data_IF_229286823521
#
_entry.id   IF_229286823521
#
_cell.length_a   1.000
_cell.length_b   1.000
_cell.length_c   1.000
_cell.angle_alpha   90.00
_cell.angle_beta   90.00
_cell.angle_gamma   90.00
#
_symmetry.space_group_name_H-M   'P 1'
#
loop_
_entity.id
_entity.type
_entity.pdbx_description
1 polymer ?
#
# COMPACT_ATOMS: atom_id res chain seq x y z
N UNK A 1 -6.19 4.70 -51.66
CA UNK A 1 -5.10 5.04 -50.77
C UNK A 1 -3.23 3.99 -51.75
N UNK A 2 -3.22 5.49 -52.07
CA UNK A 2 -2.29 4.88 -53.82
C UNK A 2 -1.19 4.50 -53.46
N UNK A 3 -0.37 3.79 -54.41
CA UNK A 3 0.93 2.88 -54.45
C UNK A 3 1.89 3.51 -54.25
N UNK A 4 2.08 5.09 -54.09
CA UNK A 4 2.57 5.77 -53.61
C UNK A 4 3.51 5.69 -52.40
N UNK A 5 2.35 5.07 -51.24
CA UNK A 5 2.59 5.13 -49.87
C UNK A 5 3.82 3.58 -49.87
N UNK A 6 3.62 3.00 -50.51
CA UNK A 6 3.88 1.51 -50.52
C UNK A 6 5.90 1.77 -50.52
N UNK A 7 5.99 3.26 -51.27
CA UNK A 7 7.81 3.32 -51.33
C UNK A 7 8.38 3.99 -50.01
N UNK A 8 7.77 4.72 -49.44
CA UNK A 8 7.99 5.02 -47.71
C UNK A 8 7.59 3.88 -46.51
N UNK A 9 6.66 3.05 -46.87
CA UNK A 9 6.07 2.11 -45.92
C UNK A 9 7.81 0.87 -46.37
N UNK A 10 8.34 0.76 -47.52
CA UNK A 10 8.97 -0.40 -47.63
C UNK A 10 10.50 0.39 -47.10
N UNK A 11 10.43 1.28 -47.23
CA UNK A 11 12.00 2.18 -46.50
C UNK A 11 11.68 2.00 -45.16
N UNK A 12 10.57 2.32 -44.55
CA UNK A 12 10.19 2.11 -43.17
C UNK A 12 10.94 0.55 -42.53
N UNK A 13 10.05 -0.19 -43.44
CA UNK A 13 10.20 -1.64 -42.81
C UNK A 13 11.39 -2.10 -42.97
N UNK A 14 12.18 -2.17 -44.20
CA UNK A 14 13.32 -2.47 -44.49
C UNK A 14 14.23 -1.73 -43.55
N UNK A 15 14.28 -1.07 -43.84
CA UNK A 15 15.52 0.47 -43.30
C UNK A 15 15.44 0.15 -41.42
N UNK A 16 14.05 0.20 -40.97
CA UNK A 16 13.62 0.29 -39.27
C UNK A 16 12.91 -1.14 -38.87
N UNK A 17 11.86 -0.95 -39.76
CA UNK A 17 11.48 -2.32 -38.54
C UNK A 17 11.44 -3.86 -39.01
N UNK A 18 12.47 -4.06 -39.71
CA UNK A 18 12.79 -5.62 -39.99
C UNK A 18 14.43 -5.29 -39.35
N UNK A 19 15.29 -4.05 -39.77
CA UNK A 19 16.42 -4.26 -38.57
C UNK A 19 16.43 -4.07 -36.86
N UNK A 20 15.01 -3.43 -36.39
CA UNK A 20 15.31 -3.65 -34.80
C UNK A 20 14.47 -4.70 -34.47
N UNK A 21 13.61 -5.37 -35.31
CA UNK A 21 12.78 -6.47 -34.75
C UNK A 21 13.94 -7.84 -34.84
N UNK A 22 14.92 -7.87 -35.58
CA UNK A 22 16.12 -8.93 -35.66
C UNK A 22 17.39 -8.51 -34.63
N UNK A 23 17.31 -7.01 -34.22
CA UNK A 23 18.04 -6.62 -32.92
C UNK A 23 17.40 -7.41 -31.58
N UNK A 24 16.02 -7.05 -31.46
CA UNK A 24 15.49 -7.61 -30.39
C UNK A 24 15.19 -8.90 -29.93
N UNK A 25 14.94 -9.49 -30.98
CA UNK A 25 14.79 -11.15 -31.11
C UNK A 25 16.80 -11.66 -30.72
N UNK A 26 17.58 -11.19 -31.57
CA UNK A 26 18.72 -11.40 -31.07
C UNK A 26 19.32 -11.30 -29.98
N UNK A 27 19.22 -9.84 -29.08
CA UNK A 27 19.25 -9.78 -28.24
C UNK A 27 18.59 -11.04 -27.14
N UNK A 28 17.42 -11.54 -26.99
CA UNK A 28 16.27 -11.91 -26.49
C UNK A 28 17.14 -13.42 -26.42
N UNK A 29 17.45 -14.08 -27.47
CA UNK A 29 18.07 -15.00 -27.81
C UNK A 29 19.39 -15.53 -27.08
N UNK A 30 20.44 -14.24 -27.19
CA UNK A 30 21.85 -14.41 -27.03
C UNK A 30 22.05 -14.61 -25.34
N UNK A 31 21.27 -13.20 -25.07
CA UNK A 31 21.21 -13.10 -23.40
C UNK A 31 20.11 -14.44 -22.75
N UNK A 32 19.43 -14.82 -23.26
CA UNK A 32 19.03 -16.01 -22.68
C UNK A 32 17.84 -15.20 -21.46
N UNK A 33 17.60 -14.46 -21.44
CA UNK A 33 16.85 -13.30 -20.23
C UNK A 33 16.35 -11.81 -20.85
N UNK A 34 15.07 -12.10 -20.53
CA UNK A 34 14.25 -10.70 -20.74
C UNK A 34 14.70 -9.67 -19.58
N UNK A 35 14.45 -8.65 -19.80
CA UNK A 35 15.30 -7.17 -19.11
C UNK A 35 14.99 -6.68 -18.04
N UNK A 36 14.17 -8.25 -17.17
CA UNK A 36 13.83 -8.54 -15.87
C UNK A 36 14.39 -9.93 -15.28
N UNK A 37 15.13 -10.27 -14.79
CA UNK A 37 15.17 -11.85 -14.39
C UNK A 37 14.37 -12.18 -12.68
N UNK A 38 14.21 -13.43 -12.46
CA UNK A 38 14.09 -14.01 -11.15
C UNK A 38 14.89 -14.93 -10.89
N UNK A 39 15.92 -14.89 -9.71
CA UNK A 39 16.57 -15.67 -9.22
C UNK A 39 16.07 -17.04 -9.00
N UNK A 40 16.52 -18.34 -8.27
CA UNK A 40 16.08 -19.64 -7.98
C UNK A 40 15.47 -19.50 -6.44
N UNK A 41 15.62 -18.22 -5.69
CA UNK A 41 15.19 -18.17 -4.39
C UNK A 41 16.06 -16.93 -4.05
N UNK A 42 15.83 -16.71 -2.60
CA UNK A 42 16.34 -15.54 -1.81
C UNK A 42 17.89 -15.43 -1.09
N UNK A 43 18.27 -17.18 -1.37
CA UNK A 43 19.83 -17.23 -1.01
C UNK A 43 20.48 -16.94 -2.31
N UNK A 44 19.64 -16.83 -3.37
CA UNK A 44 20.16 -16.61 -4.85
C UNK A 44 20.04 -14.80 -5.13
N UNK A 45 20.91 -13.80 -4.63
CA UNK A 45 19.98 -12.52 -4.88
C UNK A 45 20.58 -12.60 -6.51
N UNK A 46 21.85 -12.91 -6.74
CA UNK A 46 22.33 -12.79 -8.41
C UNK A 46 22.15 -11.56 -8.80
N UNK A 47 22.91 -10.23 -7.99
CA UNK A 47 23.53 -8.83 -8.30
C UNK A 47 21.83 -7.99 -8.58
N UNK A 48 22.03 -6.89 -8.94
CA UNK A 48 21.06 -5.76 -9.23
C UNK A 48 20.47 -5.59 -10.16
N UNK A 49 19.30 -5.60 -10.84
CA UNK A 49 19.00 -5.42 -11.83
C UNK A 49 18.95 -3.66 -12.04
N UNK A 50 19.82 -3.32 -12.63
CA UNK A 50 20.08 -1.61 -13.09
C UNK A 50 19.00 -0.81 -13.55
N UNK A 51 18.07 -1.20 -14.18
CA UNK A 51 16.75 -0.76 -14.47
C UNK A 51 16.07 -0.53 -13.36
N UNK A 52 16.00 -1.71 -12.37
CA UNK A 52 15.33 -1.06 -11.32
C UNK A 52 15.99 -0.23 -10.06
N UNK A 53 17.16 -0.44 -10.28
CA UNK A 53 18.01 0.65 -9.21
C UNK A 53 17.71 2.27 -9.56
N UNK A 54 17.55 2.18 -10.99
CA UNK A 54 17.53 3.32 -11.68
C UNK A 54 16.12 3.91 -11.34
N UNK A 55 14.99 3.50 -11.42
CA UNK A 55 13.28 3.33 -11.49
C UNK A 55 13.39 3.56 -9.93
N UNK A 56 14.03 2.85 -8.95
CA UNK A 56 13.59 2.86 -7.51
C UNK A 56 14.59 4.37 -6.75
N UNK A 57 15.63 4.81 -7.82
CA UNK A 57 16.37 6.05 -7.31
C UNK A 57 15.84 7.37 -7.84
N UNK A 58 15.09 7.00 -8.78
CA UNK A 58 13.64 8.10 -9.62
C UNK A 58 12.88 8.49 -8.30
N UNK A 59 12.02 6.88 -7.78
CA UNK A 59 11.16 7.16 -6.98
C UNK A 59 11.38 7.77 -5.45
N UNK A 60 12.89 7.59 -5.64
CA UNK A 60 12.79 8.18 -3.59
C UNK A 60 13.27 9.63 -4.25
N UNK A 61 13.97 10.00 -5.00
CA UNK A 61 14.14 11.69 -5.48
C UNK A 61 12.87 12.45 -5.57
N UNK A 62 11.57 11.65 -6.65
CA UNK A 62 10.44 11.95 -6.39
C UNK A 62 9.66 12.36 -5.28
N UNK A 63 9.52 11.14 -4.32
CA UNK A 63 9.04 11.36 -2.74
C UNK A 63 9.76 12.60 -1.61
N UNK A 64 11.32 12.64 -2.11
CA UNK A 64 11.94 13.65 -1.40
C UNK A 64 11.42 15.08 -1.90
N UNK A 65 11.67 15.39 -3.46
CA UNK A 65 10.99 16.42 -3.93
C UNK A 65 9.98 16.99 -3.29
N UNK A 66 9.06 15.38 -3.44
CA UNK A 66 7.51 15.99 -2.45
C UNK A 66 7.06 16.55 -1.38
N UNK A 67 7.67 15.29 -0.05
CA UNK A 67 7.83 15.89 1.05
C UNK A 67 9.23 17.04 1.85
N UNK A 68 9.77 17.42 0.46
CA UNK A 68 11.41 18.91 1.46
C UNK A 68 10.63 19.87 2.11
N UNK A 69 9.46 20.31 1.25
CA UNK A 69 8.68 21.11 1.77
C UNK A 69 7.78 21.14 2.67
N UNK A 70 7.66 19.97 3.46
CA UNK A 70 6.33 19.11 4.02
C UNK A 70 4.85 19.48 3.56
N UNK A 71 3.96 19.35 4.30
CA UNK A 71 2.69 19.65 3.79
C UNK A 71 2.01 20.64 2.52
N UNK A 72 2.57 22.02 2.68
CA UNK A 72 2.41 22.29 1.56
C UNK A 72 2.85 21.94 0.15
N UNK A 73 3.77 21.51 0.23
CA UNK A 73 4.26 20.84 -1.28
C UNK A 73 3.70 19.19 -1.35
N UNK A 74 3.22 18.56 -0.55
CA UNK A 74 2.54 17.29 -0.51
C UNK A 74 1.22 17.24 -0.67
N UNK A 75 0.44 18.63 -0.21
CA UNK A 75 -0.75 18.70 -0.55
C UNK A 75 -0.93 19.30 -2.02
N UNK A 76 0.39 20.23 -2.93
CA UNK A 76 0.28 20.01 -3.76
C UNK A 76 0.24 18.91 -4.98
N UNK A 77 1.34 17.92 -4.54
CA UNK A 77 1.51 16.75 -5.37
C UNK A 77 0.21 16.16 -5.53
N UNK A 78 -0.48 16.08 -4.38
CA UNK A 78 -1.67 15.41 -4.25
C UNK A 78 -2.81 15.70 -5.32
N UNK A 79 -3.03 16.51 -5.81
CA UNK A 79 -3.99 17.11 -6.93
C UNK A 79 -4.07 16.59 -7.90
N UNK A 80 -2.23 16.04 -8.42
CA UNK A 80 -1.66 14.90 -9.45
C UNK A 80 -2.12 13.82 -9.28
N UNK A 81 -1.77 13.37 -8.25
CA UNK A 81 -1.27 11.98 -7.64
C UNK A 81 -2.90 11.10 -7.41
N UNK A 82 -3.94 12.01 -6.76
CA UNK A 82 -5.19 11.03 -6.32
C UNK A 82 -5.92 11.36 -7.84
N UNK A 83 -6.22 12.35 -7.71
CA UNK A 83 -7.03 12.90 -8.66
C UNK A 83 -6.98 12.48 -10.83
N UNK A 84 -5.76 12.20 -10.87
CA UNK A 84 -5.45 11.87 -12.46
C UNK A 84 -5.58 9.94 -12.15
N UNK A 85 -5.76 9.34 -11.67
CA UNK A 85 -6.28 8.04 -10.84
C UNK A 85 -7.55 7.51 -11.09
N UNK A 86 -8.80 8.83 -10.74
CA UNK A 86 -9.88 8.38 -11.06
C UNK A 86 -9.96 8.88 -12.50
N UNK A 87 -9.36 9.99 -13.22
CA UNK A 87 -9.91 10.19 -14.70
C UNK A 87 -9.44 9.18 -15.16
N UNK A 88 -8.14 8.06 -15.25
CA UNK A 88 -7.86 7.23 -15.55
C UNK A 88 -8.89 5.84 -15.40
N UNK A 89 -9.40 6.01 -14.27
CA UNK A 89 -9.94 4.62 -14.06
C UNK A 89 -11.08 4.92 -14.31
N UNK A 90 -12.00 5.98 -14.76
CA UNK A 90 -13.00 6.22 -15.28
C UNK A 90 -13.09 5.70 -17.03
N UNK A 91 -12.06 6.22 -17.56
CA UNK A 91 -11.98 5.93 -18.75
C UNK A 91 -11.71 4.16 -19.16
N UNK A 92 -11.07 3.24 -17.96
CA UNK A 92 -10.81 2.03 -17.95
C UNK A 92 -11.87 1.41 -17.98
N UNK A 93 -12.91 1.86 -17.15
CA UNK A 93 -14.03 1.24 -17.16
C UNK A 93 -15.21 1.38 -18.17
N UNK A 94 -15.38 2.58 -18.93
CA UNK A 94 -15.81 2.91 -19.74
C UNK A 94 -15.12 2.06 -21.05
N UNK A 95 -14.05 1.93 -21.08
CA UNK A 95 -13.70 0.83 -22.12
C UNK A 95 -13.82 -0.34 -21.94
N UNK A 96 -13.56 -0.71 -20.67
CA UNK A 96 -13.98 -2.21 -20.31
C UNK A 96 -14.97 -2.94 -20.14
N UNK A 97 -16.30 -2.10 -20.07
CA UNK A 97 -17.76 -2.34 -19.99
C UNK A 97 -17.99 -2.60 -21.71
N UNK A 98 -17.41 -1.75 -22.68
CA UNK A 98 -17.97 -2.01 -23.83
C UNK A 98 -16.98 -2.97 -24.35
N UNK A 99 -15.92 -4.06 -23.83
CA UNK A 99 -15.45 -5.05 -24.80
C UNK A 99 -16.22 -6.16 -24.68
N UNK A 100 -16.02 -7.43 -25.41
CA UNK A 100 -16.95 -8.53 -25.49
C UNK A 100 -16.59 -9.49 -24.45
N UNK A 101 -17.28 -9.90 -23.68
CA UNK A 101 -16.97 -10.79 -22.81
C UNK A 101 -16.62 -10.41 -21.02
N UNK A 102 -16.85 -8.64 -21.23
CA UNK A 102 -17.04 -7.72 -20.01
C UNK A 102 -18.18 -8.49 -19.14
N UNK A 103 -19.24 -8.78 -19.34
CA UNK A 103 -20.60 -8.98 -18.16
C UNK A 103 -19.85 -10.64 -17.67
N UNK A 104 -19.10 -11.45 -18.55
CA UNK A 104 -18.74 -12.54 -17.56
C UNK A 104 -17.66 -12.41 -16.60
N UNK A 105 -16.92 -11.43 -16.37
CA UNK A 105 -15.89 -10.52 -15.69
C UNK A 105 -17.17 -9.91 -14.50
N UNK A 106 -17.88 -8.92 -15.19
CA UNK A 106 -18.46 -8.83 -14.00
C UNK A 106 -19.52 -9.34 -12.96
N UNK A 107 -20.38 -10.37 -14.07
CA UNK A 107 -20.91 -11.86 -12.71
C UNK A 107 -20.12 -12.23 -11.89
N UNK A 108 -18.94 -12.94 -12.47
CA UNK A 108 -17.58 -13.13 -11.70
C UNK A 108 -17.24 -12.35 -10.42
N UNK A 109 -17.24 -10.66 -10.47
CA UNK A 109 -16.88 -10.09 -9.18
C UNK A 109 -18.13 -9.97 -8.33
N UNK A 110 -19.43 -9.91 -8.89
CA UNK A 110 -20.49 -9.54 -8.11
C UNK A 110 -21.35 -10.76 -7.56
N UNK A 111 -21.20 -11.93 -8.03
CA UNK A 111 -22.05 -13.02 -8.20
C UNK A 111 -21.51 -13.44 -6.97
N UNK A 112 -22.45 -13.75 -5.25
CA UNK A 112 -22.37 -14.08 -4.22
C UNK A 112 -22.38 -15.52 -4.57
N UNK A 113 -21.18 -15.72 -3.26
CA UNK A 113 -21.09 -17.21 -2.68
C UNK A 113 -21.64 -16.94 -1.31
N UNK A 114 -22.28 -17.55 -0.81
CA UNK A 114 -22.95 -17.66 0.52
C UNK A 114 -21.76 -18.65 1.61
N UNK A 115 -21.98 -19.54 0.92
CA UNK A 115 -21.25 -20.93 1.51
C UNK A 115 -19.64 -20.35 2.25
N UNK A 116 -19.05 -19.44 1.32
CA UNK A 116 -18.04 -18.91 1.34
C UNK A 116 -18.05 -17.67 3.42
N UNK A 117 -19.18 -17.25 3.41
CA UNK A 117 -19.14 -16.83 5.10
C UNK A 117 -18.77 -17.53 6.12
N UNK A 118 -19.47 -18.70 5.96
CA UNK A 118 -18.72 -20.12 6.73
C UNK A 118 -17.14 -19.97 6.95
N UNK A 119 -16.40 -19.34 6.45
CA UNK A 119 -15.23 -19.76 6.11
C UNK A 119 -14.47 -18.22 6.71
N UNK A 120 -13.91 -18.94 8.09
CA UNK A 120 -13.20 -18.31 8.75
C UNK A 120 -12.11 -17.21 8.28
N UNK A 121 -11.52 -17.46 7.16
CA UNK A 121 -10.52 -16.46 6.51
C UNK A 121 -11.22 -15.70 5.67
N UNK A 122 -12.57 -15.44 5.03
CA UNK A 122 -13.04 -14.61 4.36
C UNK A 122 -13.21 -13.14 5.32
N UNK A 123 -13.26 -13.40 6.37
CA UNK A 123 -13.47 -12.26 7.48
C UNK A 123 -12.18 -11.94 7.96
N UNK A 124 -11.21 -12.73 8.07
CA UNK A 124 -9.48 -11.87 8.38
C UNK A 124 -8.85 -11.40 6.76
N UNK A 125 -9.45 -11.71 5.64
CA UNK A 125 -8.99 -11.13 4.56
C UNK A 125 -9.69 -9.51 4.37
N UNK A 126 -11.14 -9.63 4.63
CA UNK A 126 -12.29 -8.52 4.79
C UNK A 126 -11.54 -7.32 6.21
N UNK A 127 -11.28 -8.02 7.02
CA UNK A 127 -10.84 -7.45 8.47
C UNK A 127 -9.48 -6.34 8.00
N UNK A 128 -8.42 -7.10 7.70
CA UNK A 128 -7.21 -7.19 7.14
C UNK A 128 -7.31 -5.62 5.94
N UNK A 129 -7.72 -6.16 4.89
CA UNK A 129 -8.06 -5.04 4.04
C UNK A 129 -8.50 -4.15 4.31
N UNK A 130 -9.75 -3.85 5.37
CA UNK A 130 -9.94 -2.45 5.56
C UNK A 130 -8.57 -1.56 6.37
N UNK A 131 -8.46 -2.20 7.57
CA UNK A 131 -6.88 -2.09 8.06
C UNK A 131 -6.20 -1.32 6.91
N UNK A 132 -5.76 -2.22 5.92
CA UNK A 132 -4.60 -1.65 5.16
C UNK A 132 -4.83 -0.44 4.33
N UNK A 133 -6.23 -0.59 3.61
CA UNK A 133 -6.92 0.04 3.03
C UNK A 133 -7.09 1.59 3.34
N UNK A 134 -7.14 2.13 4.55
CA UNK A 134 -7.32 3.25 5.40
C UNK A 134 -6.28 3.69 5.82
N UNK A 135 -4.83 2.54 5.86
CA UNK A 135 -3.86 2.93 6.74
C UNK A 135 -4.11 3.26 8.22
N UNK A 136 -5.05 2.39 8.83
CA UNK A 136 -5.31 2.31 10.38
C UNK A 136 -4.09 1.70 11.19
N UNK A 137 -3.48 3.09 12.09
CA UNK A 137 -2.95 2.02 13.17
C UNK A 137 -1.30 2.22 12.33
N UNK A 138 -1.11 3.06 11.47
CA UNK A 138 0.34 3.19 11.05
C UNK A 138 1.14 4.55 11.42
N UNK A 139 -0.11 5.55 12.19
CA UNK A 139 0.48 6.23 12.94
C UNK A 139 0.15 7.92 11.81
N UNK A 140 -0.06 7.40 10.67
CA UNK A 140 0.07 8.87 9.39
C UNK A 140 -1.24 9.15 9.18
N UNK A 141 -2.44 8.43 9.95
CA UNK A 141 -3.59 9.77 9.96
C UNK A 141 -3.52 10.77 11.65
N UNK A 142 -2.80 10.17 12.20
CA UNK A 142 -2.84 10.52 13.49
C UNK A 142 -1.54 11.94 13.07
N UNK A 143 -0.77 11.82 12.13
CA UNK A 143 0.48 13.33 11.65
C UNK A 143 -0.29 13.68 10.52
N UNK A 144 -1.30 13.71 9.83
CA UNK A 144 -1.96 14.34 9.11
C UNK A 144 -2.95 15.03 9.55
N UNK A 145 -3.35 14.57 11.06
CA UNK A 145 -4.79 15.25 11.42
C UNK A 145 -3.80 16.22 12.48
N UNK A 146 -2.95 16.28 12.75
CA UNK A 146 -1.86 17.04 13.74
C UNK A 146 -1.85 18.58 12.64
N UNK A 147 -2.41 18.15 11.45
CA UNK A 147 -1.61 19.73 10.63
C UNK A 147 -3.16 20.08 10.59
N UNK A 148 -4.60 19.68 10.88
CA UNK A 148 -5.69 20.50 10.30
C UNK A 148 -5.94 21.60 12.04
N UNK A 149 -6.75 22.62 11.27
CA UNK A 149 -6.64 23.42 12.13
C UNK A 149 -8.13 22.95 13.73
N UNK A 150 -7.86 23.43 15.00
CA UNK A 150 -8.10 22.82 16.11
C UNK A 150 -9.73 22.44 16.10
N UNK A 151 -10.20 23.46 15.23
CA UNK A 151 -11.69 23.76 15.02
C UNK A 151 -12.43 22.86 13.80
N UNK A 152 -11.41 22.29 12.95
CA UNK A 152 -11.64 21.95 11.61
C UNK A 152 -12.97 20.68 11.43
N UNK A 153 -14.17 20.42 11.23
CA UNK A 153 -14.54 19.48 11.17
C UNK A 153 -14.42 17.84 10.71
N UNK A 154 -13.71 17.78 11.10
CA UNK A 154 -13.00 15.97 10.78
C UNK A 154 -14.40 14.92 10.81
N UNK A 155 -15.58 15.57 11.55
CA UNK A 155 -16.40 14.18 11.85
C UNK A 155 -17.09 13.79 10.54
N UNK A 156 -18.15 14.99 9.86
CA UNK A 156 -18.14 14.74 8.06
C UNK A 156 -17.51 14.51 7.52
N UNK A 157 -16.04 14.91 7.03
CA UNK A 157 -14.98 14.79 6.47
C UNK A 157 -14.85 13.36 6.58
N UNK A 158 -14.32 12.55 7.60
CA UNK A 158 -14.52 11.11 7.68
C UNK A 158 -15.37 10.13 7.27
N UNK A 159 -16.56 10.68 6.80
CA UNK A 159 -17.96 9.92 6.45
C UNK A 159 -17.13 9.84 4.77
N UNK A 160 -16.92 11.40 4.12
CA UNK A 160 -16.54 11.25 2.80
C UNK A 160 -15.39 10.79 2.27
N UNK A 161 -14.32 10.58 3.45
CA UNK A 161 -12.89 9.52 2.86
C UNK A 161 -13.45 7.93 2.85
N UNK A 162 -14.16 7.99 4.14
CA UNK A 162 -14.46 6.49 4.10
C UNK A 162 -15.11 5.71 2.78
N UNK A 163 -16.43 6.84 2.55
CA UNK A 163 -17.22 6.53 1.46
C UNK A 163 -16.43 6.57 0.52
N UNK A 164 -15.03 7.41 -0.05
CA UNK A 164 -14.76 7.82 -1.45
C UNK A 164 -13.65 6.30 -1.50
N UNK A 165 -12.85 6.27 -0.47
CA UNK A 165 -12.08 5.06 -0.61
C UNK A 165 -12.68 3.41 -0.81
N UNK A 166 -13.58 2.84 0.43
CA UNK A 166 -14.49 2.00 -0.44
C UNK A 166 -15.14 2.00 -1.61
N UNK A 167 -15.98 3.33 -1.86
CA UNK A 167 -16.31 3.73 -2.97
C UNK A 167 -15.43 3.45 -4.72
N UNK A 168 -13.95 3.76 -4.10
CA UNK A 168 -12.75 3.71 -5.40
C UNK A 168 -12.32 2.17 -5.40
N UNK A 169 -12.39 1.38 -4.87
CA UNK A 169 -12.04 0.14 -4.68
C UNK A 169 -12.95 -0.63 -5.17
N UNK A 170 -14.49 -0.38 -4.99
CA UNK A 170 -15.30 -0.87 -5.65
C UNK A 170 -15.43 -0.59 -7.19
N UNK A 171 -15.36 0.88 -7.54
CA UNK A 171 -15.20 0.93 -8.92
C UNK A 171 -14.20 0.55 -9.35
N UNK A 172 -13.42 0.72 -8.66
CA UNK A 172 -11.78 0.18 -9.45
C UNK A 172 -12.17 -1.97 -9.89
N UNK A 173 -13.02 -2.24 -8.85
CA UNK A 173 -13.55 -3.73 -9.63
C UNK A 173 -14.01 -3.85 -10.53
N UNK A 174 -15.14 -2.58 -10.79
CA UNK A 174 -15.29 -3.29 -12.61
C UNK A 174 -14.43 -2.76 -13.34
N UNK A 175 -13.46 -1.86 -13.17
CA UNK A 175 -12.77 -1.32 -14.16
C UNK A 175 -11.51 -2.60 -14.51
N UNK A 176 -11.41 -3.58 -13.35
CA UNK A 176 -10.71 -4.42 -13.12
C UNK A 176 -11.17 -5.98 -14.41
N UNK A 177 -12.25 -6.12 -13.41
CA UNK A 177 -13.31 -7.69 -14.05
C UNK A 177 -13.97 -7.28 -15.24
N UNK A 178 -13.95 -5.94 -15.27
CA UNK A 178 -14.78 -5.93 -17.16
C UNK A 178 -13.74 -6.35 -18.17
N UNK A 179 -12.23 -6.04 -18.03
CA UNK A 179 -10.79 -6.76 -18.60
C UNK A 179 -10.54 -7.70 -18.99
N UNK A 180 -10.70 -8.27 -17.11
CA UNK A 180 -10.15 -9.82 -17.31
C UNK A 180 -11.40 -10.71 -17.75
N UNK A 181 -13.04 -10.22 -18.08
CA UNK A 181 -14.26 -11.04 -18.78
C UNK A 181 -13.50 -11.18 -19.77
N UNK A 182 -13.50 -10.08 -20.34
CA UNK A 182 -12.72 -9.96 -21.87
C UNK A 182 -11.69 -10.56 -22.35
N UNK A 183 -10.35 -10.49 -21.64
CA UNK A 183 -9.11 -11.65 -21.87
C UNK A 183 -9.89 -13.13 -21.90
N UNK A 184 -10.78 -13.16 -21.12
CA UNK A 184 -10.96 -15.20 -20.48
C UNK A 184 -11.88 -15.08 -21.96
N UNK A 185 -12.64 -14.33 -22.34
CA UNK A 185 -13.66 -14.60 -24.02
C UNK A 185 -12.85 -14.57 -24.56
N UNK A 186 -11.57 -13.70 -25.16
CA UNK A 186 -10.52 -13.89 -26.31
C UNK A 186 -9.88 -14.87 -25.84
N UNK A 187 -9.63 -15.58 -24.96
CA UNK A 187 -8.44 -16.73 -24.72
C UNK A 187 -9.58 -17.78 -25.19
N UNK A 188 -10.52 -18.09 -24.91
CA UNK A 188 -11.58 -19.22 -24.48
C UNK A 188 -11.93 -19.94 -23.48
N UNK A 189 -11.29 -19.19 -22.61
CA UNK A 189 -11.15 -19.31 -21.07
C UNK A 189 -12.87 -19.14 -20.73
N UNK A 190 -13.39 -20.74 -19.80
CA UNK A 190 -14.95 -20.14 -19.29
C UNK A 190 -15.13 -19.58 -18.19
N UNK A 191 -13.73 -19.98 -17.75
CA UNK A 191 -13.91 -19.11 -16.15
C UNK A 191 -12.79 -18.14 -15.89
N UNK A 192 -13.54 -16.88 -15.47
CA UNK A 192 -12.72 -16.14 -15.02
C UNK A 192 -11.98 -15.95 -14.07
N UNK A 193 -11.85 -16.84 -13.01
CA UNK A 193 -11.00 -17.05 -11.68
C UNK A 193 -10.02 -17.77 -12.13
N UNK A 194 -9.64 -18.13 -13.19
CA UNK A 194 -8.56 -18.97 -13.95
C UNK A 194 -7.62 -17.88 -14.68
N UNK A 195 -8.14 -16.53 -15.24
CA UNK A 195 -7.16 -15.97 -15.52
C UNK A 195 -7.07 -14.67 -14.50
N UNK A 196 -7.58 -14.62 -13.19
CA UNK A 196 -7.39 -13.74 -11.87
C UNK A 196 -6.63 -13.87 -11.10
N UNK A 197 -5.06 -13.75 -11.28
CA UNK A 197 -4.28 -13.53 -10.92
C UNK A 197 -4.19 -13.30 -9.12
N UNK A 198 -3.30 -13.04 -8.44
CA UNK A 198 -3.20 -12.40 -6.85
C UNK A 198 -2.18 -11.66 -6.82
N UNK A 199 -2.60 -10.67 -6.13
CA UNK A 199 -1.54 -9.63 -5.54
C UNK A 199 -1.04 -8.84 -6.97
N UNK A 200 0.33 -8.49 -6.78
CA UNK A 200 1.38 -7.99 -8.07
C UNK A 200 0.97 -8.60 -9.27
N UNK A 201 1.01 -10.07 -9.37
CA UNK A 201 0.58 -10.54 -10.68
C UNK A 201 -0.83 -10.41 -11.16
N UNK A 202 -1.72 -9.90 -10.48
CA UNK A 202 -2.57 -9.37 -10.99
C UNK A 202 -2.79 -8.23 -11.97
N UNK A 203 -1.97 -7.53 -11.38
CA UNK A 203 -1.75 -5.83 -12.15
C UNK A 203 -0.31 -6.14 -13.02
N UNK A 204 0.40 -6.59 -12.76
CA UNK A 204 1.50 -6.41 -13.91
C UNK A 204 1.70 -7.50 -14.60
N UNK A 205 0.98 -9.13 -14.67
CA UNK A 205 0.84 -10.05 -15.47
C UNK A 205 -0.49 -10.07 -15.63
N UNK A 206 -1.76 -10.28 -15.14
CA UNK A 206 -3.09 -10.53 -15.68
C UNK A 206 -3.69 -9.46 -16.73
N UNK A 207 -3.35 -8.33 -16.24
CA UNK A 207 -4.02 -7.08 -16.72
C UNK A 207 -3.58 -6.74 -18.16
N UNK A 208 -2.41 -6.49 -18.31
CA UNK A 208 -1.75 -6.10 -19.14
C UNK A 208 -1.53 -7.57 -20.19
N UNK A 209 -1.98 -8.73 -20.31
CA UNK A 209 -1.76 -9.78 -21.24
C UNK A 209 -3.44 -9.14 -21.76
N UNK A 210 -4.75 -8.90 -20.63
CA UNK A 210 -5.58 -8.24 -21.07
C UNK A 210 -5.90 -7.36 -21.94
N UNK A 211 -5.28 -5.82 -21.52
CA UNK A 211 -5.02 -5.17 -22.58
C UNK A 211 -4.08 -5.20 -23.65
N UNK A 212 -2.99 -5.99 -23.93
CA UNK A 212 -2.09 -6.35 -24.96
C UNK A 212 -3.67 -6.65 -25.83
N UNK A 213 -4.63 -7.58 -25.76
CA UNK A 213 -5.42 -7.94 -26.76
C UNK A 213 -6.54 -6.54 -27.48
N UNK A 214 -6.12 -5.51 -26.81
CA UNK A 214 -7.13 -4.75 -26.81
C UNK A 214 -6.49 -3.62 -28.18
N UNK A 215 -7.42 -3.04 -29.14
CA UNK A 215 -7.66 -2.49 -30.55
C UNK A 215 -6.61 -0.77 -29.42
N UNK A 216 -5.77 -0.24 -29.81
CA UNK A 216 -4.99 0.54 -29.28
C UNK A 216 -4.28 0.25 -28.37
N UNK A 217 -4.07 -0.99 -27.63
CA UNK A 217 -3.24 -1.29 -26.46
C UNK A 217 -1.89 -0.56 -25.93
N UNK A 218 -0.91 0.22 -26.91
CA UNK A 218 -0.32 1.22 -26.12
C UNK A 218 -0.27 1.81 -25.50
N UNK A 219 -1.77 2.60 -26.07
CA UNK A 219 -2.64 3.74 -24.96
C UNK A 219 -2.87 3.11 -23.66
N UNK A 220 -3.93 1.93 -23.51
CA UNK A 220 -4.25 1.43 -22.22
C UNK A 220 -3.34 1.23 -21.66
N UNK A 221 -2.10 0.66 -22.25
CA UNK A 221 -1.21 0.18 -20.74
C UNK A 221 -0.17 1.43 -20.52
N UNK A 222 -0.41 2.28 -21.53
CA UNK A 222 0.47 3.83 -20.50
C UNK A 222 -0.58 4.30 -19.64
N UNK A 223 -1.89 4.19 -20.20
CA UNK A 223 -2.73 5.12 -18.74
C UNK A 223 -2.96 3.86 -17.60
N UNK A 224 -2.80 2.67 -17.47
CA UNK A 224 -2.47 2.00 -16.77
C UNK A 224 -1.75 1.93 -15.86
N UNK A 225 -0.14 1.92 -16.07
CA UNK A 225 0.71 2.09 -15.77
C UNK A 225 1.12 3.45 -14.95
N UNK A 226 0.52 4.42 -15.62
CA UNK A 226 1.29 6.19 -14.83
C UNK A 226 -0.31 5.48 -13.99
N UNK A 227 -1.52 5.39 -14.14
CA UNK A 227 -2.28 5.35 -13.19
C UNK A 227 -1.81 4.63 -11.72
N UNK A 228 -1.46 3.10 -11.60
CA UNK A 228 -0.59 2.90 -10.75
C UNK A 228 0.74 3.24 -10.37
N UNK A 229 1.05 3.89 -11.25
CA UNK A 229 2.57 5.08 -10.94
C UNK A 229 2.06 6.04 -9.38
N UNK A 230 1.36 6.65 -9.83
CA UNK A 230 0.52 8.04 -9.29
C UNK A 230 -0.12 7.42 -7.90
N UNK A 231 -0.80 6.13 -7.91
CA UNK A 231 -1.63 5.67 -6.59
C UNK A 231 -0.08 5.06 -5.70
N UNK A 232 1.06 4.58 -6.19
CA UNK A 232 1.79 4.34 -4.96
C UNK A 232 2.77 5.36 -4.83
N UNK A 233 2.76 6.14 -5.68
CA UNK A 233 3.34 7.33 -5.55
C UNK A 233 2.30 8.51 -4.42
N UNK A 234 1.70 8.45 -4.36
CA UNK A 234 0.40 9.21 -3.54
C UNK A 234 0.43 8.23 -2.22
N UNK A 235 0.41 7.27 -2.21
CA UNK A 235 0.52 6.65 -0.92
C UNK A 235 1.96 6.69 -0.26
N UNK A 236 3.05 6.45 -0.77
CA UNK A 236 4.19 6.71 -0.62
C UNK A 236 4.74 7.73 0.82
N UNK A 237 4.02 9.28 -0.31
CA UNK A 237 3.93 10.60 0.33
C UNK A 237 3.78 10.54 1.75
N UNK A 238 2.30 9.96 1.52
CA UNK A 238 1.78 9.93 2.87
C UNK A 238 2.13 9.43 3.78
N UNK A 239 2.81 8.06 3.98
CA UNK A 239 3.77 7.05 4.56
C UNK A 239 4.47 7.89 5.36
N UNK A 240 5.15 8.34 4.42
CA UNK A 240 6.86 8.78 4.48
C UNK A 240 6.52 10.54 5.36
N UNK A 241 5.84 10.91 4.99
CA UNK A 241 5.93 11.81 6.03
C UNK A 241 4.85 12.06 7.14
N UNK A 242 4.20 10.77 7.71
CA UNK A 242 3.70 10.36 8.49
C UNK A 242 4.85 9.80 9.71
N UNK A 243 5.87 9.15 9.27
CA UNK A 243 7.05 8.83 9.64
C UNK A 243 7.73 10.26 10.35
N UNK A 244 8.24 11.24 9.14
CA UNK A 244 9.01 12.22 9.35
C UNK A 244 8.49 13.36 10.31
N UNK A 245 6.63 12.97 10.72
CA UNK A 245 6.71 14.08 11.29
C UNK A 245 6.18 13.84 12.85
N UNK A 246 6.06 12.79 12.92
CA UNK A 246 6.33 11.78 14.35
C UNK A 246 7.34 11.96 14.57
N UNK A 247 8.40 11.56 14.40
CA UNK A 247 10.34 11.95 14.98
C UNK A 247 10.58 13.38 15.23
N UNK A 248 10.10 14.11 14.05
CA UNK A 248 10.38 15.61 14.32
C UNK A 248 9.96 16.14 15.67
N UNK A 249 8.45 15.70 15.45
CA UNK A 249 7.30 16.23 16.88
C UNK A 249 8.23 15.49 18.00
N UNK A 250 9.33 14.37 18.27
CA UNK A 250 9.74 13.93 19.29
C UNK A 250 11.24 14.58 19.33
N UNK A 251 11.73 15.81 18.55
CA UNK A 251 12.45 15.78 18.48
C UNK A 251 12.84 17.74 17.95
N UNK A 252 11.60 18.13 18.38
CA UNK A 252 11.57 19.59 18.33
C UNK A 252 12.75 20.59 18.21
N UNK A 253 13.34 20.49 19.03
CA UNK A 253 14.57 21.37 19.18
C UNK A 253 15.72 21.22 18.35
N UNK A 254 15.80 20.07 17.98
CA UNK A 254 16.71 19.64 16.89
C UNK A 254 16.20 19.45 15.83
N UNK A 255 15.49 18.86 15.49
CA UNK A 255 14.92 18.49 13.88
C UNK A 255 14.54 19.87 13.39
N UNK A 256 13.63 20.98 13.97
CA UNK A 256 12.74 21.88 13.34
C UNK A 256 13.75 23.27 12.90
N UNK A 257 15.11 23.01 13.30
CA UNK A 257 16.06 24.08 13.34
C UNK A 257 16.96 24.28 11.94
N UNK A 258 16.79 25.70 11.19
CA UNK A 258 17.45 25.89 10.01
C UNK A 258 16.79 24.29 8.86
N UNK A 259 17.70 23.90 8.05
CA UNK A 259 17.09 23.24 7.17
C UNK A 259 17.05 21.60 7.29
N UNK A 260 17.27 21.11 8.97
CA UNK A 260 17.58 19.85 9.65
C UNK A 260 16.47 18.74 9.30
N UNK A 261 15.29 19.51 9.05
CA UNK A 261 14.49 18.59 8.65
C UNK A 261 14.30 18.20 7.48
N UNK A 262 14.88 18.98 6.11
CA UNK A 262 15.29 18.48 4.99
C UNK A 262 16.42 17.52 4.54
N UNK A 263 17.39 17.78 5.28
CA UNK A 263 18.79 16.93 5.89
C UNK A 263 18.00 15.43 6.77
N UNK A 264 17.07 15.37 7.10
CA UNK A 264 16.56 14.16 7.53
C UNK A 264 15.40 13.46 6.71
N UNK A 265 14.81 14.13 6.17
CA UNK A 265 13.95 13.90 5.09
C UNK A 265 14.94 12.80 3.85
N UNK A 266 15.77 13.43 3.20
CA UNK A 266 16.62 13.25 2.53
C UNK A 266 17.25 12.29 3.39
N UNK A 267 18.17 12.29 4.53
CA UNK A 267 18.63 11.05 4.74
C UNK A 267 17.57 9.85 4.99
N UNK A 268 16.59 9.78 5.47
CA UNK A 268 15.28 8.95 5.61
C UNK A 268 15.04 8.05 3.91
N UNK A 269 14.88 9.03 3.23
CA UNK A 269 14.93 8.47 1.75
C UNK A 269 16.26 7.81 1.61
N UNK A 270 17.33 8.38 1.73
CA UNK A 270 18.34 7.68 1.22
C UNK A 270 18.48 5.95 1.89
N UNK A 271 18.42 5.84 3.03
CA UNK A 271 18.05 4.61 4.00
C UNK A 271 17.23 3.53 3.00
N UNK A 272 16.22 4.32 2.62
CA UNK A 272 15.11 3.30 2.33
C UNK A 272 15.50 3.21 0.80
N UNK A 273 16.30 4.06 0.18
CA UNK A 273 16.70 3.66 -1.08
C UNK A 273 17.61 2.15 -0.95
N UNK A 274 18.43 2.41 -0.05
CA UNK A 274 18.94 1.31 -0.03
C UNK A 274 18.83 0.46 0.90
N UNK A 275 17.81 0.04 1.48
CA UNK A 275 16.76 -0.91 2.05
C UNK A 275 16.60 -1.40 0.53
N UNK A 276 15.72 -0.68 0.07
CA UNK A 276 15.16 -1.20 -1.66
C UNK A 276 15.91 -1.46 -2.07
N UNK A 277 17.04 -1.70 -2.69
CA UNK A 277 18.82 -2.73 -3.09
C UNK A 277 18.21 -4.06 -2.95
N UNK A 278 17.62 -4.09 -2.17
CA UNK A 278 17.28 -6.23 -1.52
C UNK A 278 16.93 -6.17 -2.35
N UNK A 279 15.49 -5.49 -2.54
CA UNK A 279 13.80 -5.91 -3.25
C UNK A 279 14.28 -5.96 -4.97
N UNK A 280 15.27 -5.02 -5.25
CA UNK A 280 15.54 -4.72 -6.73
C UNK A 280 16.97 -5.52 -7.15
N UNK A 281 17.29 -6.47 -6.67
CA UNK A 281 17.88 -7.58 -7.40
C UNK A 281 17.73 -8.84 -8.02
N UNK A 282 18.07 -9.99 -8.66
CA UNK A 282 17.26 -10.68 -9.10
C UNK A 282 15.92 -12.23 -8.05
N UNK A 283 16.77 -12.09 -7.06
CA UNK A 283 16.10 -12.52 -5.60
C UNK A 283 15.19 -11.51 -4.95
N UNK A 284 14.83 -10.07 -5.49
CA UNK A 284 15.03 -9.05 -4.83
C UNK A 284 12.97 -9.23 -4.93
N UNK A 285 11.85 -9.86 -5.56
CA UNK A 285 11.02 -10.60 -5.45
C UNK A 285 10.59 -11.15 -4.43
N UNK A 286 11.55 -12.53 -3.96
CA UNK A 286 11.40 -12.72 -2.71
C UNK A 286 11.46 -12.36 -1.40
N UNK A 287 12.84 -11.05 -1.68
CA UNK A 287 12.76 -10.18 -0.48
C UNK A 287 11.77 -9.40 -0.40
N UNK A 288 11.29 -8.49 -1.42
CA UNK A 288 9.81 -7.79 -1.11
C UNK A 288 8.93 -8.89 -0.49
N UNK A 289 8.36 -10.26 -1.10
CA UNK A 289 7.29 -10.87 -0.18
C UNK A 289 7.60 -11.17 0.65
N UNK A 290 8.86 -11.58 1.66
CA UNK A 290 9.20 -11.15 3.20
C UNK A 290 8.64 -9.97 3.63
N UNK A 291 8.92 -8.70 3.19
CA UNK A 291 8.31 -7.53 3.71
C UNK A 291 7.15 -7.21 3.67
N UNK A 292 6.42 -7.54 2.37
CA UNK A 292 4.53 -8.21 2.15
C UNK A 292 4.50 -8.33 3.01
N UNK A 293 4.23 -9.78 3.35
CA UNK A 293 3.80 -10.90 4.16
C UNK A 293 4.13 -10.32 6.00
N UNK A 294 5.38 -10.32 6.47
CA UNK A 294 5.54 -9.71 7.73
C UNK A 294 5.80 -8.44 8.06
N UNK A 295 6.53 -7.88 7.32
CA UNK A 295 6.93 -6.03 8.13
C UNK A 295 5.70 -5.15 8.07
N UNK A 296 5.24 -4.94 7.53
CA UNK A 296 3.67 -3.83 7.39
C UNK A 296 2.62 -4.85 7.12
N UNK A 297 2.85 -5.85 8.08
CA UNK A 297 1.58 -7.47 7.69
C UNK A 297 0.29 -6.82 8.90
N UNK A 298 -1.06 -7.86 8.22
CA UNK A 298 -2.12 -7.24 8.87
C UNK A 298 -1.82 -7.05 10.47
N UNK A 299 -1.19 -8.34 10.96
CA UNK A 299 -1.08 -8.91 12.23
C UNK A 299 -0.31 -7.83 12.99
N UNK A 300 0.61 -7.14 12.45
CA UNK A 300 1.11 -5.93 13.11
C UNK A 300 0.41 -5.05 12.94
N UNK A 301 -0.25 -4.43 12.42
CA UNK A 301 -1.47 -3.36 12.59
C UNK A 301 -2.56 -3.51 13.05
N UNK A 302 -3.11 -5.08 13.17
CA UNK A 302 -4.34 -5.49 14.12
C UNK A 302 -3.41 -5.34 15.77
N UNK A 303 -2.39 -5.72 16.01
CA UNK A 303 -1.60 -5.41 17.19
C UNK A 303 -1.89 -4.35 17.58
N UNK A 304 -1.52 -3.43 17.06
CA UNK A 304 -0.86 -1.77 17.08
C UNK A 304 -2.31 -1.24 17.54
N UNK A 305 -3.33 -1.50 16.64
CA UNK A 305 -5.03 -0.95 16.67
C UNK A 305 -5.13 -1.48 18.06
N UNK A 306 -5.25 -2.62 18.35
CA UNK A 306 -5.76 -3.33 19.74
C UNK A 306 -5.03 -2.40 20.84
N UNK A 307 -4.09 -2.24 21.05
CA UNK A 307 -3.14 -1.31 22.29
C UNK A 307 -3.92 -0.11 21.98
N UNK A 308 -4.34 0.94 20.94
CA UNK A 308 -4.35 2.42 20.47
C UNK A 308 -5.84 2.00 21.15
N UNK A 309 -7.09 1.16 20.91
CA UNK A 309 -8.35 1.20 21.03
C UNK A 309 -8.13 1.38 22.87
N UNK A 310 -7.49 -0.06 23.10
CA UNK A 310 -7.35 0.41 24.52
C UNK A 310 -7.12 1.39 25.28
N UNK A 311 -6.01 2.01 25.02
CA UNK A 311 -5.48 3.18 25.68
C UNK A 311 -6.13 4.19 25.26
N UNK A 312 -6.87 4.26 24.37
CA UNK A 312 -7.47 5.74 24.54
C UNK A 312 -9.01 5.53 25.47
N UNK A 313 -9.63 4.31 24.64
CA UNK A 313 -11.17 4.04 25.08
C UNK A 313 -10.81 4.03 26.82
N UNK A 314 -10.27 3.04 27.38
CA UNK A 314 -10.25 2.64 28.60
C UNK A 314 -8.90 3.05 29.67
N UNK A 315 -8.03 3.84 29.21
CA UNK A 315 -7.09 3.94 30.06
C UNK A 315 -7.24 5.76 30.32
N UNK A 316 -7.06 6.25 29.31
CA UNK A 316 -7.62 7.50 29.19
C UNK A 316 -8.83 8.45 28.82
N UNK A 317 -9.55 7.15 29.12
CA UNK A 317 -11.30 7.03 29.04
C UNK A 317 -12.66 8.00 27.90
N UNK A 318 -12.66 7.07 27.41
CA UNK A 318 -13.51 7.58 25.64
C UNK A 318 -14.67 8.43 26.25
N UNK A 319 -15.13 8.83 27.46
CA UNK A 319 -16.11 9.91 27.94
C UNK A 319 -15.37 11.18 27.96
N UNK A 320 -13.90 11.13 28.62
CA UNK A 320 -12.95 12.26 28.13
C UNK A 320 -12.96 12.17 26.87
N UNK A 321 -12.25 11.53 25.93
CA UNK A 321 -12.59 12.16 24.65
C UNK A 321 -13.31 12.56 23.90
N UNK A 322 -14.30 11.73 24.37
CA UNK A 322 -15.47 12.51 23.44
C UNK A 322 -15.81 13.91 23.97
N UNK A 323 -15.13 14.31 25.12
CA UNK A 323 -16.15 15.70 25.46
C UNK A 323 -14.64 16.67 25.11
N UNK A 324 -13.52 15.96 24.93
CA UNK A 324 -12.24 16.48 23.88
C UNK A 324 -12.53 16.87 22.43
N UNK A 325 -13.16 15.98 22.14
CA UNK A 325 -13.92 16.00 20.69
C UNK A 325 -14.57 17.15 20.23
N UNK A 326 -15.54 16.77 21.30
CA UNK A 326 -17.18 18.19 21.50
C UNK A 326 -15.82 19.97 21.56
N UNK A 327 -15.16 19.78 22.25
CA UNK A 327 -14.48 20.95 22.34
C UNK A 327 -13.48 21.15 20.73
N UNK A 328 -12.96 20.03 20.29
CA UNK A 328 -12.33 20.41 19.24
C UNK A 328 -13.20 21.07 18.20
N UNK A 329 -14.51 20.36 18.14
CA UNK A 329 -15.57 20.94 16.43
C UNK A 329 -16.98 20.64 17.12
N UNK A 330 -17.26 21.45 18.28
CA UNK A 330 -18.73 21.93 18.66
C UNK A 330 -19.60 20.69 18.75
N UNK A 331 -19.75 19.61 18.38
CA UNK A 331 -20.91 18.77 18.17
C UNK A 331 -20.70 17.78 18.73
N UNK A 332 -21.57 17.45 19.43
CA UNK A 332 -21.66 16.11 19.91
C UNK A 332 -21.68 14.69 19.23
N UNK A 333 -20.89 13.90 19.09
CA UNK A 333 -20.50 12.36 18.31
C UNK A 333 -21.48 11.64 18.74
N UNK A 334 -21.78 10.71 17.62
CA UNK A 334 -22.95 9.69 17.81
C UNK A 334 -21.98 8.66 18.73
N UNK A 335 -23.08 8.27 19.74
CA UNK A 335 -22.25 6.90 20.46
C UNK A 335 -21.61 6.00 20.26
N UNK A 336 -22.33 5.87 18.85
CA UNK A 336 -21.83 4.41 18.15
C UNK A 336 -20.49 4.67 18.07
N UNK A 337 -19.41 5.49 18.10
CA UNK A 337 -18.10 5.27 17.83
C UNK A 337 -17.49 5.24 19.32
N UNK A 338 -17.68 5.99 20.16
CA UNK A 338 -16.97 5.44 21.44
C UNK A 338 -17.50 3.81 22.04
N UNK A 339 -18.88 3.50 21.96
CA UNK A 339 -19.12 1.77 22.14
C UNK A 339 -18.18 0.73 21.04
N UNK A 340 -17.69 1.36 19.84
CA UNK A 340 -16.87 0.63 18.68
C UNK A 340 -15.38 0.74 19.57
N UNK A 341 -14.82 1.90 20.19
CA UNK A 341 -13.59 2.28 20.08
C UNK A 341 -13.84 1.39 21.33
N UNK A 342 -14.70 1.08 22.73
CA UNK A 342 -14.62 0.09 23.77
C UNK A 342 -14.52 -1.06 24.05
N UNK A 343 -15.52 -1.77 23.03
CA UNK A 343 -15.19 -2.85 22.72
C UNK A 343 -15.23 -3.89 21.29
N UNK A 344 -16.32 -3.08 20.56
CA UNK A 344 -15.81 -4.15 19.04
C UNK A 344 -14.61 -3.77 18.47
N UNK A 345 -13.76 -2.51 18.71
CA UNK A 345 -12.71 -2.54 17.99
C UNK A 345 -11.82 -3.60 18.52
N UNK A 346 -12.00 -3.11 19.68
CA UNK A 346 -10.42 -4.41 20.36
C UNK A 346 -11.28 -5.80 20.21
N UNK A 347 -12.41 -6.29 20.00
CA UNK A 347 -12.77 -7.61 20.23
C UNK A 347 -12.58 -7.99 18.81
N UNK A 348 -12.65 -6.91 17.51
CA UNK A 348 -12.43 -7.32 16.13
C UNK A 348 -10.96 -7.53 15.89
N UNK A 349 -10.21 -6.72 16.11
CA UNK A 349 -8.48 -6.63 16.30
C UNK A 349 -8.19 -7.59 16.80
N UNK A 350 -8.45 -7.84 18.52
CA UNK A 350 -7.70 -8.81 19.25
C UNK A 350 -8.48 -10.80 18.10
N UNK A 351 -9.53 -11.25 17.87
CA UNK A 351 -10.09 -11.64 16.91
C UNK A 351 -9.83 -12.27 15.72
N UNK A 352 -9.53 -11.41 15.02
CA UNK A 352 -8.64 -11.57 13.99
C UNK A 352 -7.16 -11.72 13.87
N UNK A 353 -6.62 -10.67 14.85
CA UNK A 353 -5.56 -11.21 15.26
C UNK A 353 -4.88 -12.85 15.55
N UNK A 354 -5.84 -12.72 16.87
CA UNK A 354 -5.61 -14.45 17.60
C UNK A 354 -5.63 -15.71 16.43
N UNK A 355 -6.98 -15.51 15.10
CA UNK A 355 -7.08 -16.29 14.65
C UNK A 355 -5.98 -15.99 13.28
N UNK A 356 -5.18 -15.02 12.82
CA UNK A 356 -4.35 -14.99 12.01
C UNK A 356 -2.93 -15.90 12.59
N UNK A 357 -2.76 -15.34 13.91
CA UNK A 357 -1.69 -16.31 14.78
C UNK A 357 -1.62 -18.23 14.77
N UNK A 358 -3.23 -18.31 14.69
CA UNK A 358 -3.65 -19.66 15.14
C UNK A 358 -3.49 -20.25 13.51
N UNK A 359 -3.84 -19.88 12.52
CA UNK A 359 -4.42 -20.09 11.00
C UNK A 359 -2.86 -19.95 10.08
N UNK A 360 -1.44 -19.21 10.93
CA UNK A 360 -0.80 -19.12 10.30
C UNK A 360 0.49 -20.11 9.29
N UNK A 361 0.41 -19.45 8.18
CA UNK A 361 0.79 -20.70 7.18
C UNK A 361 2.49 -19.74 6.75
N UNK A 362 3.19 -20.48 6.80
CA UNK A 362 4.83 -19.74 6.28
C UNK A 362 4.61 -19.45 5.09
N UNK A 363 5.25 -18.05 4.57
CA UNK A 363 4.92 -17.39 2.90
C UNK A 363 5.81 -18.59 1.75
N UNK A 364 4.91 -18.51 0.95
CA UNK A 364 5.27 -19.14 -0.27
C UNK A 364 5.36 -18.13 -1.58
N UNK A 365 6.19 -18.44 -2.41
CA UNK A 365 6.02 -17.44 -3.61
C UNK A 365 6.16 -18.30 -5.05
N UNK A 366 4.51 -18.32 -5.52
CA UNK A 366 4.48 -19.56 -6.79
C UNK A 366 4.79 -20.82 -5.89
N UNK A 367 5.81 -21.91 -6.41
CA UNK A 367 6.11 -23.34 -6.21
C UNK A 367 7.41 -22.87 -5.22
N UNK A 368 7.76 -22.15 -5.01
CA UNK A 368 9.01 -21.65 -3.76
C UNK A 368 8.46 -21.78 -2.57
N UNK A 369 9.49 -22.70 -1.53
CA UNK A 369 9.01 -22.91 -0.19
C UNK A 369 10.24 -21.89 0.48
N UNK A 370 10.36 -20.74 1.36
CA UNK A 370 11.30 -19.96 2.02
C UNK A 370 11.80 -21.13 2.71
N UNK A 371 12.91 -21.02 3.10
CA UNK A 371 14.38 -21.43 4.33
C UNK A 371 13.65 -20.97 5.32
N UNK A 372 13.71 -21.30 6.66
CA UNK A 372 13.62 -21.26 7.93
C UNK A 372 14.52 -20.06 8.27
N UNK A 373 15.55 -19.19 8.10
CA UNK A 373 16.39 -18.72 8.18
C UNK A 373 15.69 -17.38 7.75
N UNK A 374 14.85 -17.36 6.55
CA UNK A 374 13.93 -16.40 5.91
C UNK A 374 12.83 -15.96 6.77
N UNK A 375 12.35 -16.83 6.97
CA UNK A 375 11.10 -16.97 7.94
C UNK A 375 11.19 -16.34 9.16
N UNK A 376 12.32 -17.15 9.84
CA UNK A 376 12.76 -16.07 11.20
C UNK A 376 12.75 -14.54 10.90
N UNK A 377 13.67 -13.92 10.02
CA UNK A 377 13.88 -12.95 9.82
C UNK A 377 12.25 -12.00 9.54
N UNK A 378 11.69 -12.72 8.72
CA UNK A 378 9.89 -12.44 9.05
C UNK A 378 9.49 -12.16 10.37
N UNK A 379 9.81 -13.03 11.03
CA UNK A 379 9.13 -12.87 12.53
C UNK A 379 9.90 -11.64 13.34
N UNK A 380 11.26 -11.63 12.80
CA UNK A 380 11.95 -10.30 13.56
C UNK A 380 11.72 -8.90 13.09
N UNK A 381 11.28 -9.04 11.67
CA UNK A 381 10.61 -7.77 11.18
C UNK A 381 9.27 -7.59 11.44
N UNK A 382 8.47 -8.00 11.83
CA UNK A 382 6.93 -8.18 12.47
C UNK A 382 7.47 -8.09 14.12
N UNK A 383 7.90 -8.32 14.72
CA UNK A 383 8.17 -8.38 16.07
C UNK A 383 8.77 -7.08 16.26
N UNK A 384 9.72 -6.55 15.60
CA UNK A 384 10.46 -5.74 15.61
C UNK A 384 9.32 -4.23 16.12
N UNK A 385 7.95 -4.05 15.76
CA UNK A 385 7.37 -3.00 15.95
C UNK A 385 6.53 -3.62 17.08
N UNK A 386 5.73 -4.86 17.35
CA UNK A 386 5.13 -5.03 17.89
C UNK A 386 5.46 -5.19 19.69
N UNK A 387 6.77 -5.48 19.71
CA UNK A 387 7.45 -5.74 20.93
C UNK A 387 7.96 -4.19 21.37
N UNK A 388 7.68 -2.80 20.85
CA UNK A 388 7.84 -1.88 21.34
C UNK A 388 7.02 -1.37 22.74
N UNK A 389 5.31 -1.87 22.18
CA UNK A 389 4.32 -1.13 22.98
C UNK A 389 4.62 -2.18 24.41
N UNK A 390 5.03 -3.32 24.57
CA UNK A 390 5.28 -4.11 25.85
C UNK A 390 6.48 -3.48 26.56
N UNK A 391 7.66 -3.17 25.76
CA UNK A 391 8.98 -2.57 26.26
C UNK A 391 8.90 -1.42 27.00
N UNK A 392 8.22 -0.62 25.93
CA UNK A 392 8.06 0.44 26.36
C UNK A 392 7.16 0.83 28.04
N UNK A 393 5.93 0.22 27.94
CA UNK A 393 5.54 0.51 28.90
C UNK A 393 6.62 -0.22 30.02
N UNK A 394 7.10 -1.38 30.24
CA UNK A 394 7.99 -1.92 31.31
C UNK A 394 9.07 -0.87 31.49
N UNK A 395 9.79 -0.54 30.52
CA UNK A 395 10.60 0.64 30.73
C UNK A 395 10.41 1.89 31.53
N UNK A 396 8.73 2.48 31.25
CA UNK A 396 7.95 3.43 31.54
C UNK A 396 7.88 3.07 33.67
N UNK A 397 7.25 1.90 33.39
CA UNK A 397 7.55 1.29 34.73
C UNK A 397 8.34 1.30 35.64
N UNK A 398 9.48 0.78 35.10
CA UNK A 398 10.87 0.61 35.96
C UNK A 398 11.19 1.80 36.45
N UNK A 399 11.12 3.21 35.41
CA UNK A 399 11.88 4.62 35.56
C UNK A 399 11.49 5.92 35.90
N UNK A 400 9.80 5.38 36.81
CA UNK A 400 8.95 6.21 36.76
C UNK A 400 8.69 6.69 38.54
N UNK A 401 9.42 7.57 38.86
CA UNK A 401 9.02 7.83 40.50
C UNK A 401 7.54 7.87 40.84
N UNK A 402 7.45 6.48 41.07
CA UNK A 402 6.23 6.63 42.39
C UNK A 402 5.79 5.24 42.78
N UNK A 403 5.34 4.84 43.94
CA UNK A 403 5.53 3.68 44.93
C UNK A 403 4.71 2.79 44.10
N UNK A 404 3.71 2.95 43.53
CA UNK A 404 2.15 2.42 42.63
C UNK A 404 1.83 3.31 41.43
N UNK A 405 1.17 1.94 40.25
CA UNK A 405 0.60 2.12 39.47
C UNK A 405 -0.01 3.44 39.35
N UNK A 406 -0.72 4.41 40.12
CA UNK A 406 -1.63 5.23 40.07
C UNK A 406 -0.84 6.57 40.46
N UNK A 407 0.26 6.00 40.92
CA UNK A 407 1.06 7.92 41.08
C UNK A 407 1.93 8.15 40.06
N UNK A 408 2.19 7.26 38.85
CA UNK A 408 2.73 7.61 37.78
C UNK A 408 2.31 8.54 36.52
N UNK A 409 0.89 9.10 37.47
CA UNK A 409 -0.01 9.89 36.01
C UNK A 409 0.47 11.13 36.81
N UNK A 410 1.25 11.84 37.54
CA UNK A 410 1.76 12.80 38.09
C UNK A 410 2.49 14.06 36.66
N UNK A 411 1.30 14.87 36.19
CA UNK A 411 1.68 15.66 34.82
C UNK A 411 3.09 16.47 34.24
N UNK A 412 4.13 16.06 34.75
CA UNK A 412 5.49 17.26 35.57
C UNK A 412 6.54 16.85 34.25
N UNK A 413 6.53 15.61 34.33
CA UNK A 413 7.76 15.25 33.43
C UNK A 413 7.64 15.41 31.63
N UNK A 414 6.24 15.64 31.05
CA UNK A 414 5.86 15.28 29.58
C UNK A 414 6.33 16.60 28.99
N UNK A 415 6.28 18.13 29.48
CA UNK A 415 6.37 19.57 29.27
C UNK A 415 7.97 19.15 28.99
N UNK A 416 8.74 19.19 29.68
CA UNK A 416 9.83 19.44 30.36
C UNK A 416 11.53 19.47 28.99
N UNK A 417 11.15 18.31 28.19
CA UNK A 417 12.10 18.14 27.06
C UNK A 417 12.44 17.85 25.70
#
# INVERSE_FOLDING_TARGET
>A
MTGAFLIPYFICLLGGGIPIYFLEVAIGQYWQSGGITISPGIDHPEGLQWQLVVTLGIMWCINFLCICRGIKSTGKAVYVTAIFPYIMMTILFFRGITLPGASNGIIFYLKPDFEKLAEGQVWIDAGTQIFFSYAIALGTMTALGSYNDFHNNFYYQLFFVCGMNTGTSFFAGFAIFSVLGFMAYEQGIADVGAVAEKGPGLAFIAYPKGVAEMPLAPLWAVLFFIMILLLGLGSQFVAVEGFITAVVDMFPRILRVGKRREWFIGFTCFISFIIGLTMVTRGGMYVFQIFDYYGASGMCLLWMCFFECIVIAWFYGSDKFVENIREMIGIKINPWFPFCWKFISPMLTAGVFIFSVVTYKPVTYNSYVYPQWAIAFGWMLALSSMILVPLYFIYRLLTSQGENFNQVNDEKDLIAN
#
